data_IF_382687392205
#
_entry.id   IF_382687392205
#
_cell.length_a   1.000
_cell.length_b   1.000
_cell.length_c   1.000
_cell.angle_alpha   90.00
_cell.angle_beta   90.00
_cell.angle_gamma   90.00
#
_symmetry.space_group_name_H-M   'P 1'
#
loop_
_entity.id
_entity.type
_entity.pdbx_description
1 polymer ?
#
# COMPACT_ATOMS: atom_id res chain seq x y z
N UNK A 1 -35.99 -18.68 5.98
CA UNK A 1 -34.72 -18.29 5.92
C UNK A 1 -34.08 -18.95 5.25
N UNK A 2 -33.85 -20.60 4.81
CA UNK A 2 -32.78 -21.22 4.51
C UNK A 2 -32.67 -20.89 2.90
N UNK A 3 -33.12 -20.34 2.17
CA UNK A 3 -33.03 -19.80 0.85
C UNK A 3 -31.81 -18.70 0.87
N UNK A 4 -32.37 -17.75 1.58
CA UNK A 4 -31.36 -16.70 1.45
C UNK A 4 -30.24 -16.63 1.90
N UNK A 5 -30.11 -17.64 3.15
CA UNK A 5 -28.15 -18.42 3.60
C UNK A 5 -27.72 -18.90 2.67
N UNK A 6 -28.77 -19.69 2.21
CA UNK A 6 -27.77 -20.66 0.39
C UNK A 6 -27.49 -19.94 -0.75
N UNK A 7 -28.17 -18.80 -0.92
CA UNK A 7 -27.61 -18.03 -1.81
C UNK A 7 -26.20 -16.86 -1.43
N UNK A 8 -26.78 -16.57 -0.51
CA UNK A 8 -25.47 -15.71 0.22
C UNK A 8 -24.17 -16.68 0.47
N UNK A 9 -24.38 -17.97 0.75
CA UNK A 9 -23.05 -18.75 0.86
C UNK A 9 -22.72 -19.09 -0.64
N UNK A 10 -23.37 -19.55 -1.66
CA UNK A 10 -23.03 -19.38 -2.79
C UNK A 10 -22.12 -18.28 -3.41
N UNK A 11 -22.83 -16.93 -3.31
CA UNK A 11 -22.21 -15.35 -3.73
C UNK A 11 -20.86 -15.09 -3.03
N UNK A 12 -20.51 -15.83 -1.07
CA UNK A 12 -19.87 -15.60 -0.70
C UNK A 12 -18.41 -15.66 -1.28
N UNK A 13 -17.66 -16.43 -1.98
CA UNK A 13 -16.51 -16.74 -2.90
C UNK A 13 -15.99 -16.10 -3.68
N UNK A 14 -17.31 -15.40 -4.89
CA UNK A 14 -17.15 -14.61 -5.43
C UNK A 14 -16.94 -13.14 -5.07
N UNK A 15 -17.56 -12.32 -3.89
CA UNK A 15 -17.68 -11.28 -3.39
C UNK A 15 -16.13 -11.19 -2.92
N UNK A 16 -15.24 -11.81 -2.20
CA UNK A 16 -14.17 -12.42 -1.94
C UNK A 16 -12.73 -12.13 -2.68
N UNK A 17 -13.31 -13.06 -4.02
CA UNK A 17 -12.03 -13.10 -5.16
C UNK A 17 -12.74 -11.63 -5.65
N UNK A 18 -13.58 -10.85 -6.10
CA UNK A 18 -13.68 -9.40 -6.18
C UNK A 18 -12.87 -8.69 -5.43
N UNK A 19 -13.25 -8.81 -4.34
CA UNK A 19 -12.55 -8.22 -2.79
C UNK A 19 -11.05 -8.03 -3.11
N UNK A 20 -10.71 -9.27 -3.44
CA UNK A 20 -8.88 -9.34 -3.54
C UNK A 20 -7.97 -9.32 -4.31
N UNK A 21 -8.69 -9.43 -5.95
CA UNK A 21 -8.53 -8.77 -7.29
C UNK A 21 -8.83 -7.53 -7.33
N UNK A 22 -9.37 -6.39 -6.85
CA UNK A 22 -9.53 -5.01 -6.74
C UNK A 22 -8.50 -4.54 -6.05
N UNK A 23 -8.19 -5.40 -5.04
CA UNK A 23 -6.93 -4.90 -3.90
C UNK A 23 -5.87 -4.91 -4.69
N UNK A 24 -5.38 -6.19 -5.09
CA UNK A 24 -4.18 -6.69 -5.86
C UNK A 24 -3.83 -6.06 -7.15
N UNK A 25 -4.90 -5.52 -7.86
CA UNK A 25 -5.00 -4.31 -8.82
C UNK A 25 -4.77 -2.79 -8.34
N UNK A 26 -4.87 -2.56 -7.77
CA UNK A 26 -4.99 -1.79 -6.98
C UNK A 26 -3.73 -1.27 -6.62
N UNK A 27 -2.97 -1.76 -5.80
CA UNK A 27 -2.11 -2.51 -5.26
C UNK A 27 -0.81 -1.99 -6.97
N UNK A 28 -0.81 -3.09 -7.49
CA UNK A 28 -0.29 -2.90 -8.57
C UNK A 28 -0.03 -1.81 -9.58
N UNK A 29 -1.04 -0.96 -9.34
CA UNK A 29 -1.34 0.06 -10.37
C UNK A 29 -0.81 1.42 -9.67
N UNK A 30 -1.06 1.25 -8.70
CA UNK A 30 -0.33 2.38 -7.57
C UNK A 30 1.41 2.09 -7.69
N UNK A 31 2.28 1.01 -7.92
CA UNK A 31 3.37 1.02 -8.01
C UNK A 31 4.11 0.73 -9.19
N UNK A 32 3.15 0.10 -9.92
CA UNK A 32 3.69 0.45 -11.59
C UNK A 32 3.51 1.62 -12.32
N UNK A 33 2.31 1.77 -12.17
CA UNK A 33 1.90 2.89 -13.19
C UNK A 33 1.84 4.51 -12.68
N UNK A 34 1.48 4.50 -11.14
CA UNK A 34 1.58 5.84 -9.99
C UNK A 34 3.14 6.15 -9.82
N UNK A 35 3.77 4.69 -9.64
CA UNK A 35 5.46 4.78 -9.14
C UNK A 35 5.65 5.19 -7.81
N UNK A 36 4.64 4.62 -7.04
CA UNK A 36 4.50 5.14 -6.02
C UNK A 36 5.10 3.28 -5.11
N UNK A 37 6.79 3.91 -4.16
CA UNK A 37 7.31 2.84 -3.69
C UNK A 37 6.45 2.18 -2.82
N UNK A 38 6.28 1.00 -2.43
CA UNK A 38 5.74 0.25 -1.25
C UNK A 38 6.53 0.48 -0.47
N UNK A 39 6.69 0.60 0.85
CA UNK A 39 6.97 0.90 2.03
C UNK A 39 7.11 -0.32 2.90
N UNK A 40 7.84 -1.35 3.71
CA UNK A 40 7.86 -2.42 4.55
C UNK A 40 6.74 -2.91 4.39
N UNK A 41 6.04 -2.01 5.67
CA UNK A 41 4.41 -2.31 5.93
C UNK A 41 3.59 -2.74 4.93
N UNK A 42 3.36 -2.41 3.79
CA UNK A 42 2.96 -2.31 2.80
C UNK A 42 3.14 -3.76 1.94
N UNK A 43 4.49 -3.77 1.92
CA UNK A 43 5.21 -5.33 1.45
C UNK A 43 4.81 -6.43 2.11
N UNK A 44 4.41 -6.35 3.36
CA UNK A 44 3.92 -7.32 4.44
C UNK A 44 2.30 -7.80 4.02
N UNK A 45 1.37 -6.50 3.81
CA UNK A 45 0.60 -6.65 3.06
C UNK A 45 0.26 -7.25 1.99
N UNK A 46 1.03 -6.67 0.88
CA UNK A 46 1.13 -7.76 -0.43
C UNK A 46 1.33 -8.93 -0.41
N UNK A 47 2.29 -9.45 0.56
CA UNK A 47 2.75 -11.04 0.74
C UNK A 47 1.11 -11.75 1.40
N UNK A 48 0.44 -10.71 2.56
CA UNK A 48 -0.99 -11.50 2.71
C UNK A 48 -1.36 -11.72 1.54
N UNK A 49 -1.88 -10.32 0.98
CA UNK A 49 -3.00 -10.12 -0.23
C UNK A 49 -3.10 -11.16 -1.28
N UNK A 50 -1.80 -11.07 -1.87
CA UNK A 50 -1.59 -11.82 -3.50
C UNK A 50 -1.96 -13.52 -3.77
N UNK A 51 -1.12 -14.15 -2.38
CA UNK A 51 -1.70 -15.44 -2.70
C UNK A 51 -2.94 -15.74 -2.02
N UNK A 52 -3.86 -14.85 -1.22
CA UNK A 52 -5.53 -15.00 -0.89
C UNK A 52 -6.37 -14.95 -2.16
N UNK A 53 -5.57 -13.75 -3.09
CA UNK A 53 -6.43 -13.45 -4.80
C UNK A 53 -6.44 -15.18 -5.26
N UNK A 54 -4.95 -15.67 -4.95
CA UNK A 54 -4.89 -17.37 -5.99
C UNK A 54 -5.55 -18.38 -5.29
N UNK A 55 -5.39 -18.34 -4.32
CA UNK A 55 -6.12 -19.59 -3.28
C UNK A 55 -8.03 -19.28 -3.87
N UNK A 56 -7.95 -18.10 -3.85
CA UNK A 56 -9.69 -18.30 -3.59
C UNK A 56 -9.75 -18.63 -5.02
N UNK A 57 -9.34 -17.99 -6.45
CA UNK A 57 -9.29 -18.47 -7.40
C UNK A 57 -9.36 -19.81 -7.95
N UNK A 58 -8.58 -20.52 -6.98
CA UNK A 58 -8.40 -21.85 -7.23
C UNK A 58 -9.53 -22.87 -6.51
N UNK A 59 -9.78 -22.54 -5.07
CA UNK A 59 -10.65 -23.45 -4.92
C UNK A 59 -12.23 -23.00 -5.65
N UNK A 60 -12.56 -22.03 -6.31
CA UNK A 60 -13.55 -21.70 -6.87
C UNK A 60 -13.63 -22.82 -8.00
N UNK A 61 -12.25 -22.85 -8.79
CA UNK A 61 -12.20 -23.71 -9.75
C UNK A 61 -12.32 -24.96 -9.62
N UNK A 62 -11.51 -25.52 -8.37
CA UNK A 62 -12.00 -26.87 -7.88
C UNK A 62 -13.02 -27.17 -7.17
N UNK A 63 -13.84 -26.32 -6.58
CA UNK A 63 -14.70 -26.30 -5.46
C UNK A 63 -14.70 -27.06 -4.90
N UNK A 64 -13.39 -26.61 -3.95
CA UNK A 64 -12.74 -27.18 -2.35
C UNK A 64 -12.92 -25.85 -1.82
N UNK A 65 -13.61 -26.47 -0.72
CA UNK A 65 -13.80 -25.49 0.27
C UNK A 65 -12.46 -25.50 1.61
N UNK A 66 -12.09 -26.75 1.42
CA UNK A 66 -10.39 -27.11 1.73
C UNK A 66 -9.61 -25.30 2.17
N UNK A 67 -9.74 -24.80 1.14
CA UNK A 67 -9.52 -23.41 0.63
C UNK A 67 -9.01 -22.76 1.79
N UNK A 68 -10.67 -22.31 2.58
CA UNK A 68 -10.82 -21.64 3.43
C UNK A 68 -9.48 -21.41 4.93
N UNK A 69 -9.03 -23.06 4.80
CA UNK A 69 -8.36 -22.68 6.05
C UNK A 69 -6.98 -22.42 5.59
N UNK A 70 -7.05 -21.92 4.88
CA UNK A 70 -5.77 -21.63 4.51
C UNK A 70 -5.73 -19.75 3.96
N UNK A 71 -7.12 -19.11 3.77
CA UNK A 71 -7.37 -18.00 3.18
C UNK A 71 -7.71 -17.37 4.83
N UNK A 72 -8.29 -17.88 5.27
CA UNK A 72 -8.78 -17.14 6.81
C UNK A 72 -7.74 -16.59 7.79
N UNK A 73 -6.74 -17.60 8.39
CA UNK A 73 -5.37 -16.99 8.80
C UNK A 73 -4.29 -16.09 8.07
N UNK A 74 -4.26 -16.24 6.81
CA UNK A 74 -3.81 -14.96 6.03
C UNK A 74 -4.14 -13.72 5.63
N UNK A 75 -5.61 -14.03 5.59
CA UNK A 75 -6.61 -12.10 5.93
C UNK A 75 -6.51 -11.91 7.21
N UNK A 76 -6.41 -13.25 8.23
CA UNK A 76 -6.13 -12.38 9.90
C UNK A 76 -4.73 -11.65 9.94
N UNK A 77 -4.17 -12.67 9.13
CA UNK A 77 -2.44 -11.43 10.04
C UNK A 77 -2.02 -10.68 9.20
N UNK A 78 -2.87 -10.86 7.98
CA UNK A 78 -3.33 -9.30 6.81
C UNK A 78 -3.85 -8.21 7.75
N UNK A 79 -4.74 -8.31 8.50
CA UNK A 79 -5.58 -7.24 8.77
C UNK A 79 -5.14 -6.92 10.69
N UNK A 80 -4.51 -7.69 10.60
CA UNK A 80 -3.45 -7.34 11.97
C UNK A 80 -2.36 -6.55 11.33
N UNK A 81 -1.82 -6.59 10.65
CA UNK A 81 -0.43 -5.85 10.05
C UNK A 81 -0.90 -4.15 9.68
N UNK A 82 -2.15 -4.59 9.27
CA UNK A 82 -2.66 -3.35 8.38
C UNK A 82 -3.01 -2.25 9.80
N UNK A 83 -3.80 -2.80 10.75
CA UNK A 83 -4.14 -2.59 12.21
C UNK A 83 -2.64 -1.57 12.54
N UNK A 84 -1.27 -2.40 12.57
CA UNK A 84 -0.87 -2.22 13.24
C UNK A 84 -0.03 -0.95 12.10
N UNK A 85 -0.24 -1.20 11.02
CA UNK A 85 0.00 0.36 10.26
C UNK A 85 -0.59 1.54 10.52
N UNK A 86 -1.55 1.27 10.53
CA UNK A 86 -2.77 2.54 10.80
C UNK A 86 -2.08 3.12 12.15
N UNK A 87 -2.03 3.00 13.37
CA UNK A 87 -1.40 2.90 14.55
C UNK A 87 -0.26 3.50 14.16
N UNK A 88 0.68 3.56 13.58
CA UNK A 88 1.97 3.78 13.72
C UNK A 88 1.59 5.21 12.65
N UNK A 89 0.68 5.12 11.57
CA UNK A 89 0.55 6.47 10.62
C UNK A 89 -0.28 7.25 11.77
N UNK A 90 -1.18 7.38 12.28
CA UNK A 90 -2.10 8.44 13.56
C UNK A 90 -1.83 8.30 14.65
N UNK A 91 -0.73 7.41 15.48
CA UNK A 91 0.03 7.32 16.64
C UNK A 91 1.40 7.91 16.82
N UNK A 92 1.65 8.33 17.76
CA UNK A 92 3.40 8.77 18.13
C UNK A 92 3.93 7.73 19.17
N UNK A 93 2.74 6.45 19.28
CA UNK A 93 3.34 5.28 20.61
C UNK A 93 4.18 4.69 19.98
N UNK A 94 4.86 4.50 18.87
CA UNK A 94 5.68 3.19 18.44
C UNK A 94 7.02 4.42 17.58
N UNK A 95 8.21 4.26 17.78
CA UNK A 95 9.47 5.70 17.26
C UNK A 95 9.38 4.29 16.44
N UNK A 96 10.33 5.25 15.02
CA UNK A 96 10.41 4.56 13.86
C UNK A 96 11.85 3.89 14.50
N UNK A 97 10.98 2.26 13.86
CA UNK A 97 12.62 1.44 14.32
C UNK A 97 13.83 1.70 13.01
N UNK A 98 14.58 1.60 13.36
CA UNK A 98 15.88 1.78 12.84
C UNK A 98 16.24 0.58 11.45
N UNK A 99 15.31 -0.59 11.72
CA UNK A 99 15.20 -1.19 10.41
C UNK A 99 14.26 -0.75 8.95
N UNK A 100 13.40 -0.14 9.83
CA UNK A 100 12.41 0.74 8.40
C UNK A 100 13.33 2.07 7.64
N UNK A 101 14.37 2.28 8.25
CA UNK A 101 15.51 2.87 7.86
C UNK A 101 16.25 2.15 5.96
N UNK A 102 16.23 0.99 6.21
CA UNK A 102 17.18 0.54 5.15
C UNK A 102 16.64 0.11 3.55
N UNK A 103 15.51 0.25 3.50
CA UNK A 103 14.54 0.30 2.62
C UNK A 103 14.37 1.78 1.71
N UNK A 104 14.40 3.03 2.37
CA UNK A 104 14.37 4.10 1.94
C UNK A 104 13.11 4.76 1.74
N UNK A 105 12.23 4.11 2.57
CA UNK A 105 10.78 4.58 2.07
C UNK A 105 10.20 4.20 3.39
N UNK A 106 9.69 5.55 4.35
CA UNK A 106 9.20 5.43 5.51
C UNK A 106 7.42 4.93 5.31
N UNK A 107 7.03 4.47 6.24
CA UNK A 107 6.07 3.28 6.15
C UNK A 107 4.68 4.71 6.94
N UNK A 108 5.51 5.75 7.49
CA UNK A 108 4.17 6.94 8.05
C UNK A 108 3.81 8.01 7.12
N UNK A 109 4.34 7.88 6.14
CA UNK A 109 3.89 8.79 4.30
C UNK A 109 2.81 8.19 4.63
N UNK A 110 2.23 9.18 3.85
CA UNK A 110 0.65 9.42 3.16
C UNK A 110 0.49 9.40 1.71
N UNK A 111 0.63 8.64 0.66
CA UNK A 111 0.50 9.44 -0.48
C UNK A 111 -0.90 9.66 -1.16
N UNK A 112 -2.06 8.92 -0.01
CA UNK A 112 -3.67 9.04 -0.21
C UNK A 112 -4.40 9.68 0.93
N UNK A 113 -4.03 10.86 0.85
CA UNK A 113 -4.75 12.57 1.76
C UNK A 113 -6.06 12.46 1.41
N UNK A 114 -6.82 11.39 0.70
CA UNK A 114 -8.06 11.56 0.67
C UNK A 114 -9.02 11.34 1.97
N UNK A 115 -10.21 12.49 2.03
CA UNK A 115 -10.88 12.90 3.16
C UNK A 115 -10.00 13.47 4.41
N UNK A 116 -9.18 14.21 4.20
CA UNK A 116 -8.64 14.71 5.50
C UNK A 116 -8.05 13.67 5.89
N UNK A 117 -7.45 13.01 5.30
CA UNK A 117 -6.30 12.59 6.17
C UNK A 117 -7.31 10.87 7.11
N UNK A 118 -8.48 10.90 6.74
CA UNK A 118 -9.81 9.64 7.45
C UNK A 118 -9.04 8.58 6.57
N UNK A 119 -8.47 7.93 5.22
CA UNK A 119 -8.68 7.14 3.93
C UNK A 119 -7.05 7.09 3.56
N UNK A 120 -6.34 6.64 4.70
CA UNK A 120 -5.48 6.05 4.27
C UNK A 120 -5.37 4.70 3.36
N UNK A 121 -4.14 4.40 2.28
CA UNK A 121 -3.91 3.41 2.05
C UNK A 121 -3.80 2.05 2.77
N UNK A 122 -3.48 2.09 4.28
CA UNK A 122 -3.34 0.87 5.46
C UNK A 122 -5.35 0.62 5.64
N UNK A 123 -6.27 1.68 5.86
CA UNK A 123 -6.82 1.65 5.89
C UNK A 123 -7.63 0.75 5.10
N UNK A 124 -7.65 1.32 3.32
CA UNK A 124 -8.13 0.47 2.22
C UNK A 124 -8.18 -1.19 2.48
N UNK A 125 -6.85 -1.15 2.68
CA UNK A 125 -6.48 -2.87 3.13
C UNK A 125 -6.88 -3.58 4.31
N UNK A 126 -7.18 -3.17 5.45
CA UNK A 126 -7.71 -3.28 6.72
C UNK A 126 -9.29 -3.72 6.29
N UNK A 127 -9.99 -3.11 5.52
CA UNK A 127 -11.62 -2.83 4.72
C UNK A 127 -11.45 -4.08 4.14
N UNK A 128 -10.72 -4.73 3.24
CA UNK A 128 -10.59 -5.40 2.36
C UNK A 128 -10.41 -6.81 2.82
N UNK A 129 -9.35 -6.95 4.02
CA UNK A 129 -8.91 -8.30 4.95
C UNK A 129 -9.92 -8.13 5.64
N UNK A 130 -11.03 -7.31 6.39
CA UNK A 130 -12.21 -7.51 6.83
C UNK A 130 -13.36 -7.95 5.98
N UNK A 131 -13.70 -7.79 4.97
CA UNK A 131 -14.48 -8.44 3.79
C UNK A 131 -14.21 -9.98 3.28
N UNK A 132 -12.83 -9.70 2.58
CA UNK A 132 -12.17 -10.84 2.73
C UNK A 132 -12.44 -12.39 4.17
N UNK A 133 -12.24 -11.90 5.37
CA UNK A 133 -12.73 -12.51 6.48
C UNK A 133 -14.17 -12.95 6.44
N UNK A 134 -15.14 -11.91 6.00
CA UNK A 134 -16.31 -12.21 6.05
C UNK A 134 -16.66 -13.03 5.21
N UNK A 135 -16.51 -13.19 4.04
CA UNK A 135 -16.63 -13.82 3.01
C UNK A 135 -16.35 -15.32 3.08
N UNK A 136 -15.10 -15.16 3.85
CA UNK A 136 -14.57 -16.54 3.95
C UNK A 136 -14.95 -17.42 5.56
N UNK A 137 -15.73 -16.81 5.92
CA UNK A 137 -16.57 -17.42 6.77
C UNK A 137 -17.82 -17.71 6.56
N UNK A 138 -18.56 -16.73 5.85
CA UNK A 138 -20.01 -17.19 5.28
C UNK A 138 -19.39 -18.38 4.13
N UNK A 139 -18.52 -18.84 3.49
CA UNK A 139 -18.39 -19.41 2.72
C UNK A 139 -18.29 -20.60 3.40
N UNK A 140 -17.40 -20.75 4.64
CA UNK A 140 -17.18 -22.10 5.19
C UNK A 140 -18.46 -22.00 6.20
N UNK A 141 -19.25 -21.62 6.83
CA UNK A 141 -20.58 -21.60 7.42
C UNK A 141 -21.42 -22.51 6.33
N UNK A 142 -21.20 -22.16 4.99
CA UNK A 142 -22.30 -22.59 4.33
C UNK A 142 -22.14 -24.03 3.88
N UNK A 143 -20.85 -24.35 3.81
CA UNK A 143 -20.14 -26.07 2.89
C UNK A 143 -19.73 -26.51 4.24
N UNK A 144 -19.56 -26.37 5.48
CA UNK A 144 -19.69 -27.27 6.86
C UNK A 144 -20.57 -27.56 7.54
N UNK A 145 -21.34 -29.09 7.22
CA UNK A 145 -22.41 -29.02 7.80
C UNK A 145 -21.77 -30.00 9.36
N UNK A 146 -21.19 -29.75 10.02
CA UNK A 146 -20.13 -30.20 10.87
C UNK A 146 -19.94 -29.12 11.95
N UNK A 147 -20.94 -28.48 12.72
CA UNK A 147 -21.64 -27.88 13.88
C UNK A 147 -22.79 -28.38 14.43
N UNK A 148 -23.77 -29.59 14.28
CA UNK A 148 -24.37 -30.44 15.28
C UNK A 148 -23.79 -31.85 14.95
N UNK A 149 -23.24 -32.18 16.39
CA UNK A 149 -22.81 -33.61 16.59
C UNK A 149 -22.13 -33.36 18.20
N UNK A 150 -22.58 -33.40 19.38
CA UNK A 150 -22.50 -33.88 20.19
C UNK A 150 -23.54 -34.02 21.41
N UNK A 151 -24.58 -34.79 20.73
CA UNK A 151 -25.04 -35.73 21.98
C UNK A 151 -25.19 -37.07 21.27
N UNK A 152 -24.17 -38.14 22.24
CA UNK A 152 -24.30 -39.63 21.80
C UNK A 152 -25.45 -40.32 21.81
N UNK A 153 -26.19 -41.17 21.80
CA UNK A 153 -26.21 -42.34 21.96
C UNK A 153 -26.35 -43.36 20.71
N UNK A 154 -26.00 -44.79 20.74
CA UNK A 154 -26.26 -46.22 20.44
C UNK A 154 -26.78 -46.44 19.23
N UNK A 155 -25.84 -47.29 18.63
CA UNK A 155 -25.46 -48.58 17.51
C UNK A 155 -26.96 -49.21 16.94
N UNK A 156 -26.73 -48.90 15.97
CA UNK A 156 -26.95 -50.45 14.88
C UNK A 156 -26.33 -50.73 13.41
N UNK A 157 -25.52 -50.97 12.99
CA UNK A 157 -25.49 -51.79 11.88
C UNK A 157 -26.23 -51.12 10.89
N UNK A 158 -25.80 -50.43 9.59
CA UNK A 158 -25.65 -50.83 8.29
C UNK A 158 -25.53 -49.94 6.94
N UNK A 159 -24.62 -50.49 6.57
CA UNK A 159 -24.23 -49.68 5.21
C UNK A 159 -25.18 -49.42 4.61
N UNK A 160 -24.98 -48.01 4.40
CA UNK A 160 -25.33 -47.24 3.31
C UNK A 160 -24.94 -45.89 2.93
N UNK A 161 -24.33 -45.45 2.40
CA UNK A 161 -23.60 -44.66 1.61
C UNK A 161 -24.80 -43.84 0.88
N UNK A 162 -25.57 -43.18 2.27
CA UNK A 162 -26.60 -41.92 1.41
C UNK A 162 -26.29 -40.92 2.26
N UNK A 163 -25.86 -39.53 1.32
CA UNK A 163 -26.52 -38.11 2.31
C UNK A 163 -24.68 -37.43 1.59
N UNK A 164 -23.98 -37.75 1.09
CA UNK A 164 -23.00 -36.76 0.40
C UNK A 164 -23.83 -35.92 -0.83
N UNK A 165 -24.49 -34.63 -0.71
CA UNK A 165 -24.52 -34.27 -1.36
C UNK A 165 -23.64 -34.15 -2.85
N UNK A 166 -23.73 -34.74 -3.48
CA UNK A 166 -23.37 -35.27 -5.22
C UNK A 166 -22.23 -33.64 -5.23
N UNK A 167 -20.93 -34.38 -6.25
CA UNK A 167 -20.59 -32.68 -6.04
C UNK A 167 -20.69 -32.12 -7.63
N UNK A 168 -21.69 -31.23 -7.42
CA UNK A 168 -22.59 -30.39 -8.10
C UNK A 168 -21.60 -30.11 -9.71
N UNK A 169 -21.75 -31.25 -10.35
CA UNK A 169 -21.96 -31.29 -12.10
C UNK A 169 -22.50 -30.03 -12.38
N UNK A 170 -21.65 -28.99 -12.97
CA UNK A 170 -22.02 -27.76 -13.72
C UNK A 170 -22.75 -27.76 -14.83
N UNK A 171 -23.41 -26.91 -15.05
CA UNK A 171 -22.83 -26.04 -16.65
C UNK A 171 -22.85 -24.94 -16.29
N UNK A 172 -21.29 -24.78 -16.56
CA UNK A 172 -20.73 -23.25 -16.44
C UNK A 172 -20.01 -23.07 -15.85
N UNK A 173 -19.34 -23.51 -14.45
CA UNK A 173 -18.48 -22.53 -14.00
C UNK A 173 -17.45 -22.06 -14.42
N UNK A 174 -16.84 -23.30 -15.44
CA UNK A 174 -15.68 -22.85 -16.39
C UNK A 174 -16.35 -21.53 -17.50
N UNK A 175 -17.07 -20.90 -17.55
CA UNK A 175 -18.12 -19.64 -18.22
C UNK A 175 -17.90 -18.73 -17.66
N UNK A 176 -18.71 -18.87 -15.93
CA UNK A 176 -18.72 -18.05 -14.83
C UNK A 176 -16.91 -17.77 -14.33
N UNK A 177 -16.12 -18.48 -14.42
CA UNK A 177 -14.82 -18.29 -13.97
C UNK A 177 -14.42 -17.58 -15.38
N UNK A 178 -14.66 -17.85 -16.58
CA UNK A 178 -13.97 -16.86 -17.56
C UNK A 178 -14.54 -16.07 -17.87
N UNK A 179 -15.81 -15.72 -17.65
CA UNK A 179 -16.81 -14.37 -17.18
C UNK A 179 -16.18 -13.36 -16.01
N UNK A 180 -15.69 -14.09 -15.00
CA UNK A 180 -14.71 -13.66 -13.91
C UNK A 180 -13.22 -13.17 -14.63
N UNK A 181 -12.50 -13.83 -14.78
CA UNK A 181 -11.29 -14.20 -15.89
C UNK A 181 -11.33 -12.90 -16.82
N UNK A 182 -12.17 -12.78 -18.12
CA UNK A 182 -12.36 -11.79 -18.75
C UNK A 182 -13.07 -10.24 -18.94
N UNK A 183 -13.62 -10.48 -17.14
CA UNK A 183 -13.99 -9.14 -16.88
C UNK A 183 -12.88 -8.91 -15.90
N UNK A 184 -12.23 -9.69 -15.11
CA UNK A 184 -11.01 -9.13 -14.65
C UNK A 184 -9.57 -8.39 -15.92
N UNK A 185 -9.51 -9.04 -17.00
CA UNK A 185 -8.64 -8.83 -17.61
C UNK A 185 -9.06 -7.61 -18.47
N UNK A 186 -10.48 -7.52 -18.71
CA UNK A 186 -10.91 -6.53 -19.79
C UNK A 186 -11.71 -5.34 -18.44
N UNK A 187 -11.42 -5.47 -17.42
CA UNK A 187 -10.89 -4.28 -16.01
C UNK A 187 -9.15 -4.02 -16.57
N UNK A 188 -8.35 -4.85 -16.47
CA UNK A 188 -7.19 -4.81 -16.36
C UNK A 188 -6.80 -3.88 -17.66
N UNK A 189 -7.76 -4.61 -19.16
CA UNK A 189 -7.49 -3.51 -20.44
C UNK A 189 -7.85 -1.89 -20.04
N UNK A 190 -9.01 -2.20 -19.37
CA UNK A 190 -9.90 -0.76 -19.27
C UNK A 190 -8.90 0.25 -18.31
N UNK A 191 -8.50 -0.47 -17.46
CA UNK A 191 -7.76 -0.01 -16.61
C UNK A 191 -6.32 0.49 -16.75
N UNK A 192 -5.55 -0.15 -17.93
CA UNK A 192 -4.33 -0.30 -19.12
C UNK A 192 -4.67 1.53 -20.03
N UNK A 193 -5.81 0.82 -20.08
CA UNK A 193 -6.07 2.25 -21.58
C UNK A 193 -6.95 3.40 -20.62
N UNK A 194 -7.77 3.78 -19.69
CA UNK A 194 -7.71 4.30 -18.75
C UNK A 194 -6.62 4.58 -17.95
N UNK A 195 -5.66 4.04 -17.88
CA UNK A 195 -4.42 4.27 -17.28
C UNK A 195 -4.00 4.89 -18.00
N UNK A 196 -3.38 4.59 -19.31
CA UNK A 196 -3.08 5.80 -20.07
C UNK A 196 -3.58 7.02 -20.03
N UNK A 197 -4.88 6.99 -20.27
CA UNK A 197 -5.53 8.47 -19.71
C UNK A 197 -5.14 9.01 -18.58
N UNK A 198 -5.37 7.80 -17.48
CA UNK A 198 -5.24 8.74 -16.01
C UNK A 198 -3.53 9.22 -15.85
N UNK A 199 -2.54 8.15 -17.04
CA UNK A 199 -0.98 8.71 -16.86
C UNK A 199 -1.03 10.09 -18.28
N UNK A 200 -2.13 10.59 -18.51
CA UNK A 200 -2.38 11.79 -19.16
C UNK A 200 -2.82 12.72 -18.19
N UNK A 201 -3.82 12.06 -17.26
CA UNK A 201 -4.90 12.86 -16.29
C UNK A 201 -4.23 13.21 -14.91
N UNK A 202 -3.31 12.60 -14.51
CA UNK A 202 -2.16 12.15 -13.79
C UNK A 202 -0.98 11.73 -14.11
N UNK A 203 -0.68 12.15 -15.30
CA UNK A 203 0.79 12.82 -15.43
C UNK A 203 0.57 14.04 -14.90
N UNK A 204 2.19 14.52 -14.06
CA UNK A 204 2.56 15.72 -13.64
C UNK A 204 1.38 17.02 -14.42
N UNK A 205 0.35 16.96 -14.71
CA UNK A 205 -0.51 18.48 -14.15
C UNK A 205 0.44 19.18 -13.53
N UNK A 206 1.16 20.17 -14.20
CA UNK A 206 1.99 21.07 -13.54
C UNK A 206 1.21 21.36 -12.95
N UNK A 207 1.35 21.38 -11.74
CA UNK A 207 -0.14 21.36 -10.76
C UNK A 207 -0.87 22.21 -11.02
N UNK A 208 -1.92 22.51 -11.01
CA UNK A 208 -2.69 23.51 -11.40
C UNK A 208 -2.76 24.13 -10.26
N UNK A 209 -2.80 25.18 -9.20
CA UNK A 209 -2.71 25.21 -7.78
C UNK A 209 -3.66 25.19 -7.06
N UNK A 210 -3.72 24.65 -6.64
CA UNK A 210 -4.72 24.21 -5.60
C UNK A 210 -4.75 25.52 -4.42
N UNK A 211 -6.12 26.67 -4.89
CA UNK A 211 -6.25 27.58 -4.78
C UNK A 211 -5.65 28.28 -3.53
N UNK A 212 -4.95 29.41 -3.32
CA UNK A 212 -4.05 30.61 -2.92
C UNK A 212 -5.57 31.24 -1.99
N UNK A 213 -6.01 31.21 -0.87
CA UNK A 213 -6.46 32.24 -0.45
C UNK A 213 -6.40 33.73 -1.52
N UNK A 214 -7.15 34.50 -2.15
CA UNK A 214 -7.34 35.63 -2.67
C UNK A 214 -6.14 36.15 -2.31
N UNK A 215 -5.26 36.48 -3.44
CA UNK A 215 -3.64 38.02 -3.51
C UNK A 215 -3.30 37.56 -4.18
N UNK A 216 -3.85 38.00 -5.68
CA UNK A 216 -3.40 37.84 -6.89
C UNK A 216 -2.07 38.68 -7.20
N UNK A 217 -1.54 38.97 -8.76
CA UNK A 217 -1.23 37.55 -9.82
C UNK A 217 0.04 37.99 -10.29
N UNK A 218 0.98 37.17 -10.63
CA UNK A 218 1.97 37.20 -11.33
C UNK A 218 3.34 36.50 -10.76
N UNK A 219 3.69 35.86 -10.04
CA UNK A 219 5.12 34.88 -9.60
C UNK A 219 4.75 33.38 -9.88
N UNK A 220 5.43 32.75 -10.80
CA UNK A 220 5.67 31.44 -10.91
C UNK A 220 5.91 30.77 -9.15
N UNK A 221 5.78 29.99 -8.80
CA UNK A 221 6.20 29.56 -7.58
C UNK A 221 8.04 29.54 -7.15
N UNK A 222 8.39 30.84 -7.05
CA UNK A 222 10.07 30.90 -6.83
C UNK A 222 10.44 30.48 -5.74
N UNK A 223 11.34 30.00 -6.11
CA UNK A 223 12.65 29.05 -5.15
C UNK A 223 12.79 29.93 -4.64
N UNK A 224 12.42 29.82 -3.25
CA UNK A 224 12.37 30.44 -2.10
C UNK A 224 12.57 30.03 -0.96
N UNK A 225 13.53 30.17 0.14
CA UNK A 225 13.59 30.02 1.10
C UNK A 225 12.57 29.68 2.20
N UNK A 226 11.43 30.21 2.11
CA UNK A 226 9.69 30.39 2.72
C UNK A 226 9.66 28.55 2.39
N UNK A 227 9.40 28.41 0.68
CA UNK A 227 8.92 27.18 0.15
C UNK A 227 9.93 26.00 0.63
N UNK A 228 11.07 26.18 0.44
CA UNK A 228 12.00 25.09 1.14
C UNK A 228 11.87 24.85 2.51
N UNK A 229 11.67 25.97 3.44
CA UNK A 229 11.34 25.09 4.88
C UNK A 229 10.57 24.31 4.76
N UNK A 230 8.89 25.12 4.09
CA UNK A 230 7.70 23.89 4.85
C UNK A 230 8.47 22.57 4.02
N UNK A 231 9.03 22.18 2.85
CA UNK A 231 9.00 21.03 2.07
C UNK A 231 10.14 20.57 2.81
N UNK A 232 11.55 21.31 3.55
CA UNK A 232 12.67 20.66 4.64
C UNK A 232 11.78 19.90 5.90
N UNK A 233 11.18 21.02 6.27
CA UNK A 233 10.09 20.08 7.86
C UNK A 233 9.19 18.68 7.49
N UNK A 234 8.59 19.07 6.53
CA UNK A 234 7.40 17.83 6.11
C UNK A 234 8.44 16.57 5.94
N UNK A 235 10.07 16.65 5.50
CA UNK A 235 10.42 15.37 4.96
C UNK A 235 11.91 15.27 5.26
N UNK A 236 12.50 16.43 5.53
CA UNK A 236 13.83 16.24 5.71
C UNK A 236 14.35 15.98 6.68
N UNK A 237 13.57 16.80 7.70
CA UNK A 237 13.72 16.70 9.21
C UNK A 237 14.19 15.55 9.98
N UNK A 238 13.09 14.70 9.54
CA UNK A 238 13.12 13.23 9.86
C UNK A 238 14.25 12.96 10.16
N UNK A 239 15.09 12.97 8.79
CA UNK A 239 16.84 12.64 8.96
C UNK A 239 17.61 13.46 9.36
N UNK A 240 17.49 14.86 9.34
CA UNK A 240 18.56 15.76 9.21
C UNK A 240 18.24 16.46 10.07
N UNK A 241 17.12 16.36 11.48
CA UNK A 241 16.88 16.98 12.32
C UNK A 241 15.91 18.54 11.82
N UNK A 242 15.52 19.25 12.91
CA UNK A 242 14.72 20.40 12.43
C UNK A 242 15.92 21.53 12.17
N UNK A 243 17.15 21.82 12.64
CA UNK A 243 18.17 22.26 12.54
C UNK A 243 19.05 22.35 10.86
N UNK A 244 18.93 20.66 10.85
CA UNK A 244 20.18 20.45 10.11
C UNK A 244 20.99 19.97 11.13
N UNK A 245 20.67 19.48 12.60
CA UNK A 245 21.61 18.56 13.21
C UNK A 245 21.94 17.59 13.29
N UNK A 246 21.51 16.69 12.59
CA UNK A 246 21.59 15.65 11.82
C UNK A 246 21.24 14.15 13.17
N UNK A 247 20.93 12.81 12.72
CA UNK A 247 20.73 12.13 14.05
C UNK A 247 21.97 11.03 13.80
N UNK A 248 22.62 10.87 15.23
CA UNK A 248 23.31 9.92 14.86
C UNK A 248 23.32 8.56 14.74
N UNK A 249 24.26 7.94 13.63
CA UNK A 249 23.68 6.69 13.57
C UNK A 249 22.69 7.20 11.70
N UNK A 250 22.13 8.13 11.36
CA UNK A 250 20.99 8.01 11.13
C UNK A 250 21.28 8.67 9.61
N UNK A 251 21.55 10.39 10.00
CA UNK A 251 22.35 10.97 9.03
C UNK A 251 23.18 12.36 9.39
N UNK A 252 24.12 12.30 8.71
CA UNK A 252 25.19 13.31 8.93
C UNK A 252 24.58 14.66 9.20
N UNK A 253 24.93 15.51 10.33
CA UNK A 253 24.82 16.96 10.57
C UNK A 253 24.98 17.47 9.67
N UNK A 254 23.83 18.77 8.89
CA UNK A 254 23.96 19.06 8.19
C UNK A 254 24.79 21.05 8.42
N UNK A 255 24.39 20.92 9.56
CA UNK A 255 24.73 22.25 10.37
C UNK A 255 26.01 22.04 10.89
N UNK A 256 26.96 23.23 10.20
CA UNK A 256 28.55 23.63 9.77
C UNK A 256 28.97 23.35 8.60
N UNK A 257 28.69 22.36 8.01
CA UNK A 257 28.94 21.87 6.94
C UNK A 257 29.51 22.65 5.87
N UNK A 258 30.72 22.23 5.48
CA UNK A 258 31.07 23.47 3.81
C UNK A 258 30.50 22.86 3.25
N UNK A 259 29.98 21.86 2.87
CA UNK A 259 28.80 21.38 1.55
C UNK A 259 28.06 22.45 1.28
N UNK A 260 27.16 22.19 2.40
CA UNK A 260 26.04 23.21 2.11
C UNK A 260 26.24 24.81 1.91
N UNK A 261 27.24 25.15 2.70
CA UNK A 261 27.75 26.43 2.73
C UNK A 261 28.59 27.11 1.83
N UNK A 262 29.20 26.45 1.20
CA UNK A 262 30.53 26.37 0.04
C UNK A 262 30.12 25.92 -1.44
N UNK A 263 28.87 24.98 -1.81
CA UNK A 263 28.16 24.07 -2.83
C UNK A 263 27.74 24.85 -3.30
N UNK A 264 27.93 24.64 -4.95
CA UNK A 264 26.68 25.69 -5.51
C UNK A 264 25.34 25.31 -5.57
N UNK A 265 24.48 25.42 -6.06
CA UNK A 265 23.28 25.15 -5.81
C UNK A 265 22.87 23.54 -6.66
N UNK A 266 23.37 23.93 -7.94
CA UNK A 266 23.57 23.15 -9.07
C UNK A 266 24.18 21.38 -8.65
N UNK A 267 25.28 22.34 -8.07
CA UNK A 267 25.78 20.52 -7.22
C UNK A 267 24.98 19.77 -6.08
N UNK A 268 24.47 20.88 -5.03
CA UNK A 268 23.55 20.09 -4.20
C UNK A 268 22.57 19.67 -4.77
N UNK A 269 22.06 20.19 -5.88
CA UNK A 269 20.51 19.82 -6.52
C UNK A 269 21.45 18.29 -6.87
N UNK A 270 22.55 18.17 -7.91
CA UNK A 270 23.03 16.98 -8.64
C UNK A 270 23.13 15.36 -7.22
N UNK A 271 23.43 16.01 -6.37
CA UNK A 271 23.96 15.48 -5.35
C UNK A 271 22.64 14.76 -4.57
N UNK A 272 21.85 15.66 -4.69
CA UNK A 272 20.21 15.67 -3.81
C UNK A 272 19.51 14.61 -4.71
N UNK A 273 19.53 14.56 -5.57
CA UNK A 273 18.84 14.54 -7.09
C UNK A 273 19.55 13.11 -7.29
N UNK A 274 20.66 12.97 -7.06
CA UNK A 274 21.47 11.39 -7.45
C UNK A 274 21.05 10.40 -6.01
N UNK A 275 20.99 10.93 -4.60
CA UNK A 275 21.59 10.48 -3.35
C UNK A 275 23.03 9.67 -3.38
N UNK A 276 23.27 9.46 -2.43
CA UNK A 276 24.25 8.30 -2.10
C UNK A 276 24.14 6.69 -1.48
N UNK A 277 24.64 5.59 -2.13
CA UNK A 277 24.50 4.24 -1.83
C UNK A 277 25.40 4.60 -0.33
N UNK A 278 25.14 3.59 0.16
CA UNK A 278 26.41 3.34 1.71
C UNK A 278 28.04 2.75 0.93
N UNK A 279 27.95 2.58 -0.57
CA UNK A 279 29.10 1.99 -1.04
C UNK A 279 29.84 2.90 -2.33
N UNK A 280 28.82 4.01 -2.28
CA UNK A 280 29.33 5.12 -2.91
C UNK A 280 31.05 5.64 -2.15
N UNK A 281 31.74 5.80 -3.53
CA UNK A 281 33.17 6.28 -3.36
C UNK A 281 33.10 7.59 -2.54
N UNK A 282 32.26 8.52 -2.65
CA UNK A 282 32.05 9.53 -2.34
C UNK A 282 31.22 9.80 -1.25
N UNK A 283 30.52 8.48 -0.86
CA UNK A 283 29.79 8.77 0.27
C UNK A 283 31.03 8.58 1.92
N UNK A 284 31.15 9.73 2.55
CA UNK A 284 31.70 9.45 4.02
C UNK A 284 31.35 9.06 5.10
N UNK A 285 29.82 9.15 4.95
CA UNK A 285 29.38 8.73 6.54
C UNK A 285 29.10 7.07 5.92
N UNK A 286 29.11 6.15 5.39
CA UNK A 286 28.42 5.12 5.25
C UNK A 286 27.18 4.88 5.51
N UNK A 287 26.66 5.91 5.21
CA UNK A 287 24.66 5.82 5.48
C UNK A 287 24.28 6.27 4.51
N UNK A 288 23.25 5.61 3.97
CA UNK A 288 21.88 5.74 2.91
C UNK A 288 21.82 7.14 2.85
N UNK A 289 21.99 7.65 1.45
CA UNK A 289 21.07 9.38 1.57
C UNK A 289 20.57 9.04 0.08
N UNK A 290 19.22 8.90 0.24
CA UNK A 290 17.99 7.66 -1.04
C UNK A 290 17.76 9.19 -1.78
N UNK A 291 18.10 8.71 -2.82
CA UNK A 291 17.11 9.49 -4.23
C UNK A 291 16.32 10.59 -3.51
N UNK A 292 16.72 12.22 -3.95
CA UNK A 292 15.53 13.09 -3.62
C UNK A 292 15.02 13.25 -1.95
N UNK A 293 16.10 12.43 -1.03
CA UNK A 293 15.64 12.41 0.13
C UNK A 293 14.37 11.68 -0.01
N UNK A 294 14.46 10.33 -0.72
CA UNK A 294 13.37 9.61 -0.97
C UNK A 294 11.85 9.96 -1.57
N UNK A 295 11.74 10.89 -1.96
CA UNK A 295 10.59 11.92 -2.47
C UNK A 295 11.26 11.73 -4.14
N UNK A 296 10.61 10.97 -4.90
CA UNK A 296 10.63 10.95 -6.54
C UNK A 296 9.85 11.84 -7.11
N UNK A 297 8.83 12.64 -6.22
CA UNK A 297 7.79 12.99 -6.59
C UNK A 297 8.07 14.96 -6.81
N UNK A 298 9.33 14.94 -6.35
CA UNK A 298 9.78 16.29 -6.12
C UNK A 298 10.64 17.37 -7.17
N UNK A 299 10.31 17.87 -7.60
CA UNK A 299 11.06 18.66 -9.06
C UNK A 299 12.07 19.41 -8.53
N UNK A 300 13.04 19.76 -9.61
CA UNK A 300 14.26 20.80 -9.10
C UNK A 300 13.89 21.58 -8.36
N UNK A 301 12.71 22.78 -8.69
CA UNK A 301 12.75 23.52 -7.89
C UNK A 301 12.53 23.73 -6.93
N UNK A 302 11.50 22.41 -6.25
CA UNK A 302 11.58 22.26 -4.71
C UNK A 302 12.96 22.24 -4.34
N UNK A 303 13.84 20.62 -4.50
CA UNK A 303 14.85 20.70 -3.87
C UNK A 303 15.38 21.98 -4.14
N UNK A 304 15.83 23.02 -5.39
CA UNK A 304 16.60 24.27 -5.16
C UNK A 304 15.77 25.10 -4.21
N UNK A 305 14.57 24.89 -4.02
CA UNK A 305 14.09 26.07 -2.47
C UNK A 305 14.00 25.22 -0.83
N UNK A 306 14.58 23.86 -0.83
CA UNK A 306 15.04 23.12 0.09
C UNK A 306 16.54 23.95 0.17
N UNK A 307 17.31 23.29 -0.84
CA UNK A 307 19.12 23.92 -0.66
C UNK A 307 19.13 25.32 -0.39
N UNK A 308 18.25 26.41 -0.56
CA UNK A 308 18.27 28.08 -0.38
C UNK A 308 17.68 27.66 1.17
N UNK A 309 16.70 27.33 1.58
CA UNK A 309 16.64 27.21 2.96
C UNK A 309 17.25 27.03 3.92
N UNK A 310 18.03 25.61 3.40
CA UNK A 310 19.29 25.00 4.20
C UNK A 310 20.51 26.15 4.23
N UNK A 311 20.72 26.93 3.26
CA UNK A 311 21.56 28.21 3.29
C UNK A 311 20.93 29.13 4.09
N UNK A 312 20.10 29.25 4.17
CA UNK A 312 19.46 30.70 5.42
C UNK A 312 19.48 29.94 6.85
N UNK A 313 19.74 28.61 7.22
CA UNK A 313 19.75 28.07 8.56
C UNK A 313 20.94 27.39 8.64
N UNK A 314 22.45 27.18 7.80
CA UNK A 314 23.41 26.78 8.31
C UNK A 314 24.29 27.98 7.88
N UNK A 315 24.42 28.53 9.02
CA UNK A 315 25.51 29.45 8.17
C UNK A 315 27.09 28.94 9.00
#
# INVERSE_FOLDING_TARGET
MDRFFTRMGRAAPYAGLLVAATATIGSLFMSQVLGWLPCEMCWYQRIAMYPILLLLLIGIITADSRVYRYVLPLAVIGGFVSTYHILYQKTDLFPASPCELNSGISCKGDYLNAFNGMITIPTLALIAFGLIVVSAVIARMATDPMLIDDETDDGDETADAKGVPAPVARPSAGLRVAGALLAIALAFGLVYTVGGSLRAAQAPKTPTPLGTPSGSPFATPVSSAANGARLFSEYCTMCHGASGDGITNLAPTLAGSTLVKTGSEDDLLRMIRKGRLPTDADNKSGLLMPQSGGMAAYGDDDLRSVIRYLKTIIR
#
